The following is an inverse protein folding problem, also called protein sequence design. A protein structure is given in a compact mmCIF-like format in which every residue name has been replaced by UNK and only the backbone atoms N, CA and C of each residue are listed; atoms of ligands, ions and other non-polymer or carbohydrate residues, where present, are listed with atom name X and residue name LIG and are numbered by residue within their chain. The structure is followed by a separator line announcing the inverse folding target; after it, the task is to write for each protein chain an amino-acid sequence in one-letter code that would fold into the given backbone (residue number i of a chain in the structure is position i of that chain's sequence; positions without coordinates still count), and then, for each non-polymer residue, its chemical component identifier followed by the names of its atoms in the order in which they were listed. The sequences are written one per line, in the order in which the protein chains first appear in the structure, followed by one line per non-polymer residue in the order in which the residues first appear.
data_IF_449064497508
#
_entry.id   IF_449064497508
#
_cell.length_a   1.000
_cell.length_b   1.000
_cell.length_c   1.000
_cell.angle_alpha   90.00
_cell.angle_beta   90.00
_cell.angle_gamma   90.00
#
_symmetry.space_group_name_H-M   'P 1'
#
loop_
_entity.id
_entity.type
_entity.pdbx_description
1 polymer ?
#
# COMPACT_ATOMS: atom_id res chain seq x y z
N UNK A 1 22.33 12.50 -8.63
CA UNK A 1 23.29 11.89 -10.10
C UNK A 1 22.90 10.43 -9.91
N UNK A 2 22.84 9.47 -10.99
CA UNK A 2 22.61 8.14 -10.86
C UNK A 2 24.00 7.32 -10.44
N UNK A 3 24.49 6.62 -9.68
CA UNK A 3 25.57 5.98 -9.18
C UNK A 3 25.69 4.37 -10.30
N UNK A 4 26.41 4.16 -11.04
CA UNK A 4 26.32 2.89 -11.98
C UNK A 4 26.84 1.54 -10.55
N UNK A 5 27.78 1.78 -10.36
CA UNK A 5 28.21 0.65 -9.51
C UNK A 5 27.07 0.31 -8.25
N UNK A 6 26.68 1.08 -7.38
CA UNK A 6 25.37 0.73 -7.00
C UNK A 6 24.28 0.57 -8.25
N UNK A 7 24.17 0.85 -8.52
CA UNK A 7 22.85 0.38 -9.84
C UNK A 7 23.06 -1.18 -9.94
N UNK A 8 24.69 -1.62 -10.17
CA UNK A 8 24.66 -2.90 -10.47
C UNK A 8 24.62 -4.02 -9.59
N UNK A 9 24.76 -3.46 -8.30
CA UNK A 9 24.69 -4.04 -7.35
C UNK A 9 22.92 -4.19 -6.47
N UNK A 10 22.56 -3.41 -7.04
CA UNK A 10 20.99 -3.22 -6.77
C UNK A 10 20.26 -4.38 -7.88
N UNK A 11 20.68 -4.06 -8.62
CA UNK A 11 20.13 -5.25 -9.94
C UNK A 11 20.84 -6.74 -9.88
N UNK A 12 21.81 -6.73 -9.23
CA UNK A 12 22.18 -8.26 -8.47
C UNK A 12 21.37 -8.30 -7.68
N UNK A 13 20.88 -7.64 -6.34
CA UNK A 13 19.99 -7.78 -5.54
C UNK A 13 18.95 -8.17 -6.23
N UNK A 14 17.91 -7.54 -6.36
CA UNK A 14 16.89 -7.97 -7.51
C UNK A 14 16.86 -9.16 -7.79
N UNK A 15 17.65 -9.69 -9.17
CA UNK A 15 17.79 -10.88 -9.23
C UNK A 15 17.86 -11.57 -8.69
N UNK A 16 18.70 -12.05 -8.00
CA UNK A 16 18.85 -12.83 -7.14
C UNK A 16 17.72 -13.24 -5.80
N UNK A 17 17.04 -11.88 -5.63
CA UNK A 17 15.55 -12.26 -5.10
C UNK A 17 14.82 -12.91 -6.30
N UNK A 18 14.50 -12.52 -6.94
CA UNK A 18 13.41 -13.46 -7.75
C UNK A 18 13.99 -14.81 -7.86
N UNK A 19 15.59 -14.73 -8.76
CA UNK A 19 15.66 -16.41 -8.67
C UNK A 19 15.27 -17.29 -6.75
N UNK A 20 14.75 -16.71 -6.25
CA UNK A 20 14.50 -17.22 -4.56
C UNK A 20 13.25 -17.22 -4.34
N UNK A 21 12.71 -16.19 -4.67
CA UNK A 21 11.22 -16.24 -4.53
C UNK A 21 10.35 -16.65 -5.80
N UNK A 22 10.70 -16.30 -7.00
CA UNK A 22 9.50 -17.24 -7.98
C UNK A 22 10.59 -17.54 -8.98
N UNK A 23 11.29 -18.70 -8.61
CA UNK A 23 12.45 -19.66 -9.52
C UNK A 23 11.93 -20.03 -10.93
N UNK A 24 12.61 -19.82 -12.06
CA UNK A 24 12.58 -20.43 -13.09
C UNK A 24 13.27 -21.62 -13.66
N UNK A 25 12.30 -22.54 -13.81
CA UNK A 25 12.63 -23.67 -14.34
C UNK A 25 14.27 -23.97 -14.68
N UNK A 26 14.74 -24.62 -14.24
CA UNK A 26 16.43 -24.64 -14.23
C UNK A 26 17.15 -23.66 -15.09
N UNK A 27 16.50 -21.95 -14.51
CA UNK A 27 17.32 -21.32 -15.11
C UNK A 27 17.22 -20.04 -14.45
N UNK A 28 18.07 -19.04 -13.93
CA UNK A 28 18.16 -17.82 -13.46
C UNK A 28 17.15 -16.87 -14.37
N UNK A 29 17.35 -15.44 -13.29
CA UNK A 29 16.52 -14.19 -13.97
C UNK A 29 17.45 -13.74 -14.93
N UNK A 30 18.95 -13.50 -15.08
CA UNK A 30 20.15 -12.81 -15.04
C UNK A 30 20.26 -13.66 -16.29
N UNK A 31 19.71 -14.45 -17.02
CA UNK A 31 20.05 -15.87 -18.35
C UNK A 31 19.03 -15.17 -19.29
N UNK A 32 17.53 -14.43 -18.63
CA UNK A 32 16.99 -14.23 -19.76
C UNK A 32 17.17 -13.40 -21.04
N UNK A 33 16.32 -13.02 -21.84
CA UNK A 33 16.60 -12.50 -23.36
C UNK A 33 15.29 -12.27 -23.51
N UNK A 34 14.29 -12.70 -22.90
CA UNK A 34 13.04 -12.33 -23.52
C UNK A 34 12.01 -13.17 -22.66
N UNK A 35 10.84 -11.60 -22.69
CA UNK A 35 9.32 -12.68 -21.54
C UNK A 35 7.76 -12.77 -22.31
N UNK A 36 7.63 -13.49 -22.89
CA UNK A 36 6.31 -13.80 -23.16
C UNK A 36 4.82 -14.39 -22.56
N UNK A 37 3.71 -14.59 -22.87
CA UNK A 37 2.62 -15.20 -22.78
C UNK A 37 2.32 -16.07 -23.33
N UNK A 38 2.64 -17.45 -23.40
CA UNK A 38 1.81 -18.50 -23.99
C UNK A 38 0.63 -19.05 -23.63
N UNK A 39 -0.47 -19.22 -24.00
CA UNK A 39 -1.41 -19.78 -23.40
C UNK A 39 -1.98 -19.17 -22.19
N UNK A 40 -2.20 -19.48 -20.68
CA UNK A 40 -2.01 -19.26 -19.57
C UNK A 40 -0.66 -18.77 -18.77
N UNK A 41 0.63 -19.11 -19.57
CA UNK A 41 1.65 -19.61 -18.68
C UNK A 41 3.00 -18.25 -19.02
N UNK A 42 3.51 -18.58 -18.53
CA UNK A 42 4.52 -16.95 -18.24
C UNK A 42 5.80 -18.33 -19.21
N UNK A 43 6.49 -17.79 -20.14
CA UNK A 43 7.71 -18.10 -20.77
C UNK A 43 8.84 -17.26 -20.61
N UNK A 44 9.97 -17.86 -20.71
CA UNK A 44 10.85 -16.95 -20.49
C UNK A 44 11.96 -17.49 -21.76
N UNK A 45 12.71 -17.17 -22.27
CA UNK A 45 13.76 -16.91 -24.08
C UNK A 45 14.78 -16.89 -23.20
N UNK A 46 15.94 -17.71 -22.99
CA UNK A 46 17.42 -18.27 -22.53
C UNK A 46 18.01 -18.64 -24.21
N UNK A 47 18.37 -17.50 -24.94
CA UNK A 47 18.72 -17.83 -25.98
C UNK A 47 17.70 -18.73 -27.10
N UNK A 48 17.85 -19.66 -27.65
CA UNK A 48 16.26 -20.52 -28.25
C UNK A 48 15.48 -21.15 -27.56
N UNK A 49 16.21 -21.44 -26.19
CA UNK A 49 15.56 -22.12 -24.93
C UNK A 49 14.34 -21.65 -24.77
N UNK A 50 13.06 -22.39 -24.63
CA UNK A 50 11.78 -21.79 -23.57
C UNK A 50 12.13 -22.49 -22.58
N UNK A 51 12.00 -21.96 -21.16
CA UNK A 51 11.66 -22.03 -19.74
C UNK A 51 10.39 -21.70 -19.42
N UNK A 52 9.90 -22.08 -18.40
CA UNK A 52 8.69 -21.50 -17.38
C UNK A 52 9.47 -21.25 -15.47
N UNK A 53 8.36 -21.01 -15.01
CA UNK A 53 8.20 -20.78 -13.62
C UNK A 53 8.26 -22.18 -13.18
N UNK A 54 9.14 -22.31 -11.87
CA UNK A 54 9.08 -23.56 -11.39
C UNK A 54 7.84 -23.64 -11.14
N UNK A 55 7.20 -22.96 -10.71
CA UNK A 55 5.29 -22.77 -10.07
C UNK A 55 4.85 -21.84 -10.84
N UNK A 56 4.11 -22.55 -11.51
CA UNK A 56 3.43 -22.07 -12.59
C UNK A 56 2.08 -20.68 -12.51
N UNK A 57 1.88 -21.08 -10.65
CA UNK A 57 0.36 -20.62 -10.20
C UNK A 57 0.95 -19.51 -9.57
N UNK A 58 2.74 -18.97 -9.24
CA UNK A 58 3.24 -17.81 -9.00
C UNK A 58 2.66 -16.88 -10.10
N UNK A 59 2.21 -16.78 -11.46
CA UNK A 59 1.99 -16.02 -12.44
C UNK A 59 0.35 -15.93 -12.08
N UNK A 60 0.29 -14.65 -11.90
CA UNK A 60 -1.39 -13.83 -11.82
C UNK A 60 -1.78 -13.35 -13.37
N UNK A 61 -0.90 -12.70 -13.61
CA UNK A 61 -1.39 -11.13 -14.72
C UNK A 61 -0.38 -10.73 -15.58
N UNK A 62 -0.34 -9.76 -16.38
CA UNK A 62 0.56 -9.36 -17.16
C UNK A 62 -0.37 -7.68 -17.15
N UNK A 63 0.48 -6.61 -17.70
CA UNK A 63 0.43 -5.67 -18.72
C UNK A 63 0.85 -5.90 -20.07
N UNK A 64 -0.09 -5.08 -21.46
CA UNK A 64 0.92 -4.71 -22.66
C UNK A 64 0.50 -6.23 -23.09
N UNK A 65 0.75 -6.21 -24.50
CA UNK A 65 0.41 -7.26 -25.51
C UNK A 65 1.19 -8.86 -25.02
N UNK A 66 0.77 -10.40 -24.95
CA UNK A 66 1.84 -11.48 -24.87
C UNK A 66 2.47 -11.76 -25.35
N UNK A 67 2.79 -10.47 -26.33
CA UNK A 67 4.20 -10.78 -26.94
C UNK A 67 5.38 -9.65 -26.86
N UNK A 68 4.70 -8.77 -25.77
CA UNK A 68 5.08 -7.19 -25.76
C UNK A 68 4.65 -6.86 -24.57
N UNK A 69 5.35 -7.57 -23.60
CA UNK A 69 4.54 -6.89 -22.23
C UNK A 69 5.15 -5.92 -21.33
N UNK A 70 4.23 -5.14 -20.89
CA UNK A 70 5.05 -3.80 -20.31
C UNK A 70 5.21 -4.34 -18.43
N UNK A 71 4.67 -5.08 -17.56
CA UNK A 71 4.07 -5.90 -16.33
C UNK A 71 4.47 -6.94 -16.27
N UNK A 72 4.95 -7.87 -15.66
CA UNK A 72 4.46 -9.19 -15.11
C UNK A 72 3.77 -8.74 -13.62
N UNK A 73 3.01 -9.52 -13.56
CA UNK A 73 2.45 -9.61 -12.03
C UNK A 73 2.70 -11.28 -11.26
N UNK A 74 3.39 -11.11 -10.61
CA UNK A 74 3.58 -12.82 -9.83
C UNK A 74 3.12 -12.33 -8.27
N UNK A 75 3.16 -13.99 -7.60
CA UNK A 75 2.88 -13.98 -6.12
C UNK A 75 3.60 -14.61 -5.49
N UNK A 76 3.53 -14.27 -4.52
CA UNK A 76 4.56 -15.38 -3.29
C UNK A 76 4.19 -15.20 -2.21
N UNK A 77 3.51 -15.94 -0.86
CA UNK A 77 2.77 -15.38 0.29
C UNK A 77 2.06 -15.08 0.43
N UNK A 78 1.07 -14.73 -0.35
CA UNK A 78 0.20 -13.94 -0.53
C UNK A 78 0.74 -13.01 -0.87
N UNK A 79 1.81 -12.37 -1.35
CA UNK A 79 1.88 -10.96 -1.57
C UNK A 79 2.34 -11.04 -3.12
N UNK A 80 2.12 -9.39 -3.74
CA UNK A 80 1.91 -9.65 -5.21
C UNK A 80 4.04 -8.96 -5.94
N UNK A 81 4.36 -9.21 -6.81
CA UNK A 81 5.44 -8.81 -7.07
C UNK A 81 5.14 -8.23 -8.72
N UNK A 82 5.20 -6.64 -8.67
CA UNK A 82 5.02 -6.20 -10.11
C UNK A 82 6.16 -6.07 -10.67
N UNK A 83 6.84 -7.20 -11.99
CA UNK A 83 7.99 -6.65 -12.54
C UNK A 83 7.79 -6.15 -13.83
N UNK A 84 8.34 -4.53 -13.85
CA UNK A 84 8.22 -3.55 -14.81
C UNK A 84 8.79 -3.75 -16.23
N UNK A 85 8.59 -4.14 -17.60
CA UNK A 85 9.29 -3.92 -18.27
C UNK A 85 9.47 -2.87 -19.25
N UNK A 86 10.56 -2.61 -19.20
CA UNK A 86 10.49 -0.99 -19.92
C UNK A 86 11.79 -0.59 -20.52
N UNK A 87 12.06 -1.02 -22.02
CA UNK A 87 12.99 -1.03 -23.16
C UNK A 87 13.80 0.47 -23.33
N UNK A 88 12.98 1.53 -22.92
CA UNK A 88 13.17 2.72 -23.06
C UNK A 88 13.83 3.08 -21.73
N UNK A 89 13.78 2.37 -20.82
CA UNK A 89 14.22 3.07 -19.08
C UNK A 89 15.37 2.82 -19.54
N UNK A 90 16.31 3.99 -18.70
CA UNK A 90 17.47 3.43 -18.56
C UNK A 90 18.12 2.43 -18.01
N UNK A 91 17.66 1.64 -16.72
CA UNK A 91 17.80 0.27 -16.15
C UNK A 91 17.45 -0.63 -17.31
N UNK A 92 16.28 -0.57 -17.90
CA UNK A 92 15.58 -1.53 -18.73
C UNK A 92 16.51 -2.00 -20.10
N UNK A 93 17.30 -0.95 -20.47
CA UNK A 93 18.15 -0.81 -21.27
C UNK A 93 19.00 -1.33 -21.41
N UNK A 94 19.45 -1.62 -20.40
CA UNK A 94 20.74 -2.53 -19.79
C UNK A 94 20.52 -4.09 -19.23
N UNK A 95 19.31 -3.93 -19.12
CA UNK A 95 18.90 -5.37 -18.80
C UNK A 95 18.23 -6.26 -20.16
N UNK A 96 19.24 -7.49 -20.41
CA UNK A 96 18.57 -8.72 -21.80
C UNK A 96 17.06 -8.77 -22.22
N UNK A 97 16.02 -8.84 -20.96
CA UNK A 97 14.72 -8.71 -20.64
C UNK A 97 14.07 -7.36 -21.11
N UNK A 98 14.92 -6.21 -20.69
CA UNK A 98 14.54 -4.97 -20.65
C UNK A 98 13.61 -4.53 -19.21
N UNK A 99 13.98 -5.34 -17.94
CA UNK A 99 13.18 -5.36 -16.43
C UNK A 99 13.79 -3.86 -16.14
N UNK A 100 13.02 -3.55 -16.19
CA UNK A 100 13.68 -1.67 -15.82
C UNK A 100 13.15 -1.50 -13.93
N UNK A 101 12.01 -2.43 -13.37
CA UNK A 101 11.94 -2.34 -12.22
C UNK A 101 11.36 -3.34 -11.63
N UNK A 102 11.26 -3.63 -9.92
CA UNK A 102 10.47 -5.18 -9.23
C UNK A 102 10.04 -4.27 -8.26
N UNK A 103 8.84 -3.92 -8.29
CA UNK A 103 7.61 -3.21 -6.96
C UNK A 103 7.00 -4.51 -6.17
N UNK A 104 7.47 -4.36 -5.00
CA UNK A 104 7.23 -5.81 -4.12
C UNK A 104 5.83 -4.88 -3.02
N UNK A 105 4.74 -5.51 -2.41
CA UNK A 105 4.00 -5.56 -1.86
C UNK A 105 4.46 -5.53 -0.15
N UNK A 106 4.74 -4.16 0.56
CA UNK A 106 5.52 -4.66 1.53
C UNK A 106 4.89 -3.56 2.58
N UNK A 107 4.34 -2.69 2.46
CA UNK A 107 3.31 -1.71 3.58
C UNK A 107 1.49 -1.73 3.13
N UNK A 108 1.36 -3.26 3.57
CA UNK A 108 -0.13 -3.64 3.72
C UNK A 108 -0.87 -2.57 4.57
N UNK A 109 -0.48 -1.58 5.71
CA UNK A 109 -0.86 -0.82 6.17
C UNK A 109 -0.15 0.23 6.47
N UNK A 110 -0.57 1.25 6.62
CA UNK A 110 -0.45 2.36 7.12
C UNK A 110 -0.98 3.15 8.21
N UNK A 111 -0.63 3.90 8.91
CA UNK A 111 -1.07 4.81 10.10
C UNK A 111 -0.99 5.87 10.03
N UNK A 112 -2.28 6.97 9.66
CA UNK A 112 -2.37 8.38 9.66
C UNK A 112 -2.07 8.89 11.47
N UNK A 113 -1.39 9.22 11.44
CA UNK A 113 -1.20 10.18 13.26
C UNK A 113 -1.84 11.14 13.33
N UNK A 114 -2.78 11.19 14.81
CA UNK A 114 -3.33 12.74 15.24
C UNK A 114 -2.64 13.04 16.52
N UNK A 115 -1.33 12.35 16.86
CA UNK A 115 -0.52 12.64 17.86
C UNK A 115 0.58 13.13 17.65
N UNK A 116 1.80 12.55 17.89
CA UNK A 116 3.25 12.62 18.37
C UNK A 116 3.95 12.52 16.92
N UNK A 117 3.99 12.07 16.18
CA UNK A 117 4.64 12.27 14.69
C UNK A 117 4.22 12.97 14.09
N UNK A 118 2.81 14.25 13.92
CA UNK A 118 2.41 15.08 13.30
C UNK A 118 2.51 16.21 14.22
N UNK A 119 3.05 16.97 15.45
CA UNK A 119 3.15 17.53 16.45
C UNK A 119 1.63 18.71 16.37
N UNK A 120 0.77 17.95 16.61
CA UNK A 120 -0.29 19.29 16.62
C UNK A 120 -0.42 19.85 17.51
N UNK A 121 0.17 20.76 17.76
CA UNK A 121 0.29 21.93 18.89
C UNK A 121 -0.78 22.96 19.47
N UNK A 122 -1.94 23.08 17.97
CA UNK A 122 -3.00 23.93 18.27
C UNK A 122 -4.12 23.71 17.68
N UNK A 123 -4.85 23.90 17.53
CA UNK A 123 -6.35 24.06 16.88
C UNK A 123 -6.08 24.17 15.52
N UNK A 124 -5.24 24.71 14.94
CA UNK A 124 -4.97 24.47 13.49
C UNK A 124 -4.48 23.34 12.72
N UNK A 125 -3.16 23.15 13.79
CA UNK A 125 -2.49 21.75 13.34
C UNK A 125 -3.18 20.79 13.33
N UNK A 126 -4.19 20.85 14.80
CA UNK A 126 -5.24 19.50 14.95
C UNK A 126 -6.39 19.32 13.74
N UNK A 127 -7.28 20.71 13.10
CA UNK A 127 -8.30 20.69 12.36
C UNK A 127 -7.52 20.13 10.97
N UNK A 128 -5.89 20.43 10.51
CA UNK A 128 -5.22 20.02 9.45
C UNK A 128 -5.08 18.37 9.23
N UNK A 129 -5.21 17.80 10.98
CA UNK A 129 -5.08 16.37 11.08
C UNK A 129 -6.22 15.61 10.28
N UNK A 130 -7.70 16.11 11.14
CA UNK A 130 -8.63 15.77 10.41
C UNK A 130 -9.11 16.42 9.12
N UNK A 131 -8.67 17.38 8.66
CA UNK A 131 -8.42 17.58 6.94
C UNK A 131 -8.39 16.78 6.24
N UNK A 132 -6.99 16.17 6.52
CA UNK A 132 -5.58 15.23 5.51
C UNK A 132 -6.66 13.64 6.04
N UNK A 133 -7.08 13.74 7.03
CA UNK A 133 -8.39 12.25 7.30
C UNK A 133 -9.38 12.35 6.55
N UNK A 134 -10.15 13.34 6.60
CA UNK A 134 -11.38 13.50 5.66
C UNK A 134 -10.77 13.55 3.99
N UNK A 135 -9.59 13.77 3.70
CA UNK A 135 -9.52 14.07 2.10
C UNK A 135 -8.86 12.50 1.74
N UNK A 136 -8.25 11.99 2.57
CA UNK A 136 -8.05 10.31 2.47
C UNK A 136 -9.25 9.21 2.36
N UNK A 137 -10.27 10.10 3.54
CA UNK A 137 -11.82 8.88 2.77
C UNK A 137 -12.30 9.21 1.89
N UNK A 138 -12.33 10.46 2.00
CA UNK A 138 -12.90 10.96 0.51
C UNK A 138 -12.26 10.25 -1.37
N UNK A 139 -11.15 10.30 -0.38
CA UNK A 139 -10.51 9.98 -1.94
C UNK A 139 -9.89 11.27 -2.74
N UNK A 140 -10.37 12.54 -2.42
CA UNK A 140 -9.52 13.27 -2.77
C UNK A 140 -8.86 14.72 -2.59
N UNK A 141 -8.22 13.80 -1.73
CA UNK A 141 -6.61 14.65 -0.86
C UNK A 141 -5.75 14.96 -2.03
N UNK A 142 -5.17 15.99 -2.02
CA UNK A 142 -4.39 16.48 -2.97
C UNK A 142 -3.36 17.42 -2.49
N UNK A 143 -1.85 17.56 -2.40
CA UNK A 143 -1.06 18.08 -2.48
C UNK A 143 -0.16 18.53 -3.34
N UNK A 144 0.19 20.20 -3.56
CA UNK A 144 0.60 20.87 -3.98
C UNK A 144 2.49 20.58 -3.64
N UNK A 145 3.11 20.14 -4.79
CA UNK A 145 4.62 20.18 -4.36
C UNK A 145 5.56 20.63 -5.33
N UNK A 146 6.65 20.94 -4.88
CA UNK A 146 7.90 21.82 -5.88
C UNK A 146 9.04 20.72 -5.70
N UNK A 147 9.53 20.28 -6.43
CA UNK A 147 10.60 19.69 -6.56
C UNK A 147 12.13 20.38 -7.96
N UNK A 148 12.95 20.71 -7.32
CA UNK A 148 14.04 21.08 -8.17
C UNK A 148 13.31 22.09 -9.21
N UNK A 149 12.40 22.80 -8.77
CA UNK A 149 11.59 24.30 -9.22
C UNK A 149 10.86 23.60 -10.46
N UNK A 150 10.24 22.52 -10.31
CA UNK A 150 9.02 21.75 -10.99
C UNK A 150 8.25 21.35 -9.98
N UNK A 151 6.52 22.50 -10.23
CA UNK A 151 5.29 22.48 -9.88
C UNK A 151 4.61 21.30 -9.73
N UNK A 152 4.23 20.41 -9.49
CA UNK A 152 3.25 19.08 -9.61
C UNK A 152 2.71 19.13 -8.08
N UNK A 153 0.82 17.98 -8.80
CA UNK A 153 -0.28 18.20 -7.83
C UNK A 153 0.41 16.29 -7.18
N UNK A 154 0.69 16.04 -6.45
CA UNK A 154 0.55 14.54 -5.80
C UNK A 154 -1.02 14.38 -5.51
N UNK A 155 -1.34 13.26 -5.99
CA UNK A 155 -2.77 12.66 -5.84
C UNK A 155 -2.28 11.52 -4.86
N UNK A 156 -3.74 10.66 -4.74
CA UNK A 156 -3.98 9.10 -3.90
C UNK A 156 -3.60 8.60 -5.22
N UNK A 157 -3.39 7.34 -4.87
CA UNK A 157 -2.57 6.43 -6.00
C UNK A 157 -4.11 5.73 -6.25
N UNK A 158 -4.31 5.68 -7.66
CA UNK A 158 -5.47 4.94 -8.14
C UNK A 158 -5.16 3.09 -8.35
N UNK A 159 -6.47 2.05 -8.22
CA UNK A 159 -6.20 0.78 -8.46
C UNK A 159 -5.43 0.50 -9.46
N UNK A 160 -4.30 -0.91 -9.23
CA UNK A 160 -3.41 -1.39 -10.59
C UNK A 160 -4.17 -2.13 -10.97
N UNK A 161 -4.18 -2.31 -12.10
CA UNK A 161 -5.00 -3.11 -13.39
C UNK A 161 -3.98 -3.81 -13.88
N UNK A 162 -4.55 -5.10 -14.09
CA UNK A 162 -3.84 -5.88 -15.22
C UNK A 162 -4.69 -7.08 -15.74
N UNK A 163 -4.17 -7.84 -16.79
CA UNK A 163 -5.09 -8.89 -17.66
C UNK A 163 -4.71 -10.45 -16.64
N UNK A 164 -5.14 -10.94 -15.99
CA UNK A 164 -5.19 -12.11 -15.42
C UNK A 164 -4.25 -13.39 -16.81
N UNK A 165 -4.14 -14.39 -16.16
CA UNK A 165 -3.42 -15.38 -16.73
C UNK A 165 -4.49 -16.03 -17.35
N UNK A 166 -5.38 -15.70 -17.70
CA UNK A 166 -6.93 -16.31 -18.02
C UNK A 166 -7.83 -15.41 -18.85
N UNK A 167 -7.15 -14.50 -19.23
CA UNK A 167 -7.49 -13.21 -20.09
C UNK A 167 -8.52 -12.52 -18.71
N UNK A 168 -8.95 -12.51 -17.88
CA UNK A 168 -9.88 -11.77 -17.41
C UNK A 168 -9.52 -10.54 -16.56
N UNK A 169 -9.53 -9.30 -16.57
CA UNK A 169 -9.42 -8.49 -15.53
C UNK A 169 -9.40 -8.34 -14.45
N UNK A 170 -8.25 -8.11 -13.89
CA UNK A 170 -8.19 -7.83 -11.98
C UNK A 170 -7.08 -6.60 -11.82
N UNK A 171 -8.03 -6.08 -10.54
CA UNK A 171 -7.41 -5.10 -10.10
C UNK A 171 -7.39 -5.40 -8.37
N UNK A 172 -5.90 -4.70 -8.05
CA UNK A 172 -4.94 -4.40 -7.22
C UNK A 172 -5.73 -3.14 -6.44
N UNK A 173 -5.03 -3.44 -4.95
CA UNK A 173 -5.29 -1.81 -4.68
C UNK A 173 -4.26 -0.98 -4.61
N UNK A 174 -3.70 -0.14 -5.44
CA UNK A 174 -2.80 1.14 -5.41
C UNK A 174 -2.94 1.63 -3.86
N UNK A 175 -3.48 1.67 -3.07
CA UNK A 175 -3.21 2.32 -1.65
C UNK A 175 -2.64 0.97 -0.71
N UNK A 176 -2.21 1.57 0.52
CA UNK A 176 -1.99 0.69 2.03
C UNK A 176 -3.40 0.96 2.34
N UNK A 177 -4.01 -0.63 3.51
CA UNK A 177 -4.67 0.01 4.54
C UNK A 177 -4.40 1.28 5.05
N UNK A 178 -5.20 2.17 5.29
CA UNK A 178 -5.00 3.50 6.43
C UNK A 178 -5.76 3.24 7.43
N UNK A 179 -5.11 2.83 8.57
CA UNK A 179 -5.29 3.23 10.07
C UNK A 179 -5.14 4.56 10.53
N UNK A 180 -6.06 5.02 11.80
CA UNK A 180 -6.38 6.16 12.37
C UNK A 180 -5.61 6.02 13.76
N UNK A 181 -4.16 6.89 14.21
CA UNK A 181 -3.98 6.55 15.40
C UNK A 181 -4.70 7.55 16.05
N UNK A 182 -5.56 7.60 17.33
CA UNK A 182 -5.71 8.47 17.99
C UNK A 182 -4.71 8.81 19.39
N UNK A 183 -5.41 9.81 19.68
CA UNK A 183 -4.59 10.38 20.94
C UNK A 183 -4.49 9.33 22.07
N UNK A 184 -3.33 9.41 23.05
CA UNK A 184 -3.22 8.64 24.07
C UNK A 184 -4.98 8.58 25.42
N UNK A 185 -4.76 8.12 26.63
CA UNK A 185 -6.25 8.25 27.72
C UNK A 185 -5.76 9.07 28.33
N UNK A 186 -4.74 9.92 28.35
CA UNK A 186 -4.45 10.79 29.07
C UNK A 186 -4.86 12.18 29.16
N UNK A 187 -4.82 12.62 27.30
CA UNK A 187 -5.11 14.07 27.16
C UNK A 187 -6.67 14.49 27.14
N UNK A 188 -6.47 15.78 27.85
CA UNK A 188 -7.85 16.43 27.17
C UNK A 188 -7.49 17.40 26.40
N UNK A 189 -8.63 18.05 25.85
CA UNK A 189 -9.04 19.14 24.89
C UNK A 189 -10.15 20.22 24.99
N UNK A 190 -9.83 21.59 25.41
CA UNK A 190 -10.47 22.19 25.42
C UNK A 190 -11.53 22.92 24.30
N UNK A 191 -12.11 22.12 23.15
CA UNK A 191 -13.09 22.34 22.57
C UNK A 191 -14.37 21.94 22.63
N UNK A 192 -14.18 21.24 23.32
CA UNK A 192 -15.32 20.81 24.11
C UNK A 192 -15.14 20.35 25.67
N UNK A 193 -15.98 21.48 26.62
CA UNK A 193 -16.30 21.17 28.06
C UNK A 193 -17.72 20.43 28.56
N UNK A 194 -17.06 19.65 29.22
CA UNK A 194 -18.12 18.75 29.83
C UNK A 194 -19.24 19.68 31.05
N UNK A 195 -20.19 19.22 31.48
CA UNK A 195 -21.13 19.52 31.92
C UNK A 195 -20.71 20.43 33.17
N UNK A 196 -19.06 19.83 34.19
CA UNK A 196 -19.10 20.61 35.28
C UNK A 196 -17.70 21.21 34.70
N UNK A 197 -17.39 22.08 33.37
CA UNK A 197 -16.54 22.29 32.92
C UNK A 197 -15.16 21.78 32.95
N UNK A 198 -15.33 20.36 33.04
CA UNK A 198 -13.74 19.77 32.40
C UNK A 198 -13.69 19.98 31.09
N UNK A 199 -12.41 19.24 30.46
CA UNK A 199 -12.12 18.87 28.87
C UNK A 199 -12.62 17.84 28.65
N UNK A 200 -13.17 17.45 27.61
CA UNK A 200 -13.29 15.89 26.91
C UNK A 200 -11.92 15.63 27.09
N UNK A 201 -11.95 14.60 26.89
CA UNK A 201 -10.50 13.70 26.76
C UNK A 201 -10.61 13.17 25.22
N UNK A 202 -9.10 13.90 24.78
CA UNK A 202 -9.33 14.67 23.07
C UNK A 202 -9.13 12.84 22.74
N UNK A 203 -8.80 11.87 23.16
CA UNK A 203 -8.44 10.46 22.28
C UNK A 203 -10.34 10.06 21.97
N UNK A 204 -11.04 10.69 22.44
CA UNK A 204 -12.74 10.34 22.30
C UNK A 204 -13.06 11.37 21.52
N UNK A 205 -13.26 12.68 21.45
CA UNK A 205 -13.23 13.56 20.66
C UNK A 205 -12.46 13.28 19.22
N UNK A 206 -11.35 12.77 19.02
CA UNK A 206 -10.91 12.33 17.80
C UNK A 206 -11.31 10.50 17.15
N UNK A 207 -11.88 9.89 18.40
CA UNK A 207 -12.75 9.09 17.68
C UNK A 207 -13.97 9.07 17.34
N UNK A 208 -14.23 10.15 17.31
CA UNK A 208 -15.77 10.66 16.99
C UNK A 208 -15.75 11.58 15.57
N UNK A 209 -14.33 12.47 15.55
CA UNK A 209 -14.29 13.02 14.24
C UNK A 209 -13.65 12.14 13.16
N UNK A 210 -12.65 10.77 13.41
CA UNK A 210 -11.97 10.27 12.84
C UNK A 210 -13.10 9.29 12.26
N UNK A 211 -14.00 8.45 13.01
CA UNK A 211 -15.30 7.68 12.60
C UNK A 211 -15.97 8.77 11.11
N UNK A 212 -16.62 9.78 12.02
CA UNK A 212 -17.19 10.80 10.77
C UNK A 212 -16.73 11.14 9.83
N UNK A 213 -15.16 11.00 9.48
CA UNK A 213 -14.63 11.21 8.34
C UNK A 213 -14.85 10.18 7.40
N UNK A 214 -14.50 8.82 8.57
CA UNK A 214 -14.28 7.37 7.30
C UNK A 214 -16.07 7.40 6.95
N UNK A 215 -16.70 7.47 7.64
CA UNK A 215 -18.28 7.50 6.73
C UNK A 215 -18.02 7.67 5.11
N UNK A 216 -17.19 8.81 5.22
CA UNK A 216 -16.90 8.46 3.12
C UNK A 216 -16.46 7.78 2.59
N UNK A 217 -15.67 6.72 3.66
CA UNK A 217 -15.29 5.79 2.61
C UNK A 217 -16.41 4.40 2.46
N UNK A 218 -16.88 4.24 3.32
CA UNK A 218 -18.34 3.55 3.24
C UNK A 218 -18.97 3.28 1.80
N UNK A 219 -19.36 4.41 1.16
CA UNK A 219 -19.87 4.44 -0.05
C UNK A 219 -19.00 3.60 -1.22
N UNK A 220 -17.74 3.97 -1.18
CA UNK A 220 -16.61 4.01 -2.35
C UNK A 220 -15.73 2.66 -2.07
N UNK A 221 -15.25 2.13 -0.76
CA UNK A 221 -14.91 1.77 0.06
C UNK A 221 -13.73 1.29 -0.89
N UNK A 222 -12.76 2.70 -1.00
CA UNK A 222 -11.42 2.66 -1.42
C UNK A 222 -10.65 2.23 -0.53
N UNK A 223 -10.46 2.61 0.88
CA UNK A 223 -10.43 2.31 2.09
C UNK A 223 -10.42 0.57 2.73
N UNK A 224 -11.17 0.67 4.09
CA UNK A 224 -11.92 -0.54 4.00
C UNK A 224 -12.90 -0.98 3.20
N UNK A 225 -12.69 -2.24 2.50
CA UNK A 225 -13.22 -3.50 1.71
C UNK A 225 -14.94 -3.81 2.49
N UNK A 226 -14.31 -3.77 3.75
CA UNK A 226 -15.41 -4.35 4.67
C UNK A 226 -16.30 -3.68 5.40
N UNK A 227 -16.23 -2.23 4.90
CA UNK A 227 -17.10 -1.04 5.74
C UNK A 227 -16.42 -0.83 6.88
N UNK A 228 -15.16 -1.16 7.87
CA UNK A 228 -14.97 -0.83 9.03
C UNK A 228 -13.98 0.33 9.44
N UNK A 229 -13.99 0.48 10.22
CA UNK A 229 -12.78 1.98 10.83
C UNK A 229 -12.47 1.33 11.36
N UNK A 230 -10.69 1.56 11.46
CA UNK A 230 -9.64 1.07 12.14
C UNK A 230 -8.81 2.13 12.97
N UNK A 231 -9.07 2.25 13.86
CA UNK A 231 -8.83 3.12 14.78
C UNK A 231 -7.37 2.29 15.84
N UNK A 232 -6.00 3.21 15.79
CA UNK A 232 -4.78 2.81 16.44
C UNK A 232 -5.35 3.60 17.96
N UNK A 233 -4.75 2.79 19.18
CA UNK A 233 -4.93 3.56 20.24
C UNK A 233 -3.80 3.31 21.32
N UNK A 234 -2.84 4.78 21.42
CA UNK A 234 -1.42 4.32 21.90
C UNK A 234 -1.62 4.32 23.43
N UNK A 235 -0.56 4.30 24.05
CA UNK A 235 -0.25 4.38 25.42
C UNK A 235 -1.29 3.88 26.39
N UNK A 236 -1.28 2.17 25.66
CA UNK A 236 -1.97 1.74 26.80
C UNK A 236 -1.42 1.33 28.17
N UNK A 237 -2.34 1.48 29.34
CA UNK A 237 -1.22 1.16 30.47
C UNK A 237 -1.45 -0.45 30.96
N UNK A 238 -0.99 -0.82 29.97
CA UNK A 238 -0.81 -2.33 30.34
C UNK A 238 -1.88 -3.41 29.81
N UNK A 239 -1.69 -4.70 30.04
CA UNK A 239 -2.57 -5.70 29.51
C UNK A 239 -4.08 -5.53 30.07
N UNK A 240 -4.45 -5.34 31.30
CA UNK A 240 -5.52 -4.72 31.94
C UNK A 240 -6.58 -3.82 30.75
N UNK A 241 -5.79 -2.86 30.54
CA UNK A 241 -6.54 -1.71 30.05
C UNK A 241 -6.74 -1.98 28.22
N UNK A 242 -6.25 -2.82 27.52
CA UNK A 242 -6.23 -3.70 26.46
C UNK A 242 -7.80 -4.27 26.57
N UNK A 243 -7.27 -5.31 27.79
CA UNK A 243 -8.53 -6.57 27.98
C UNK A 243 -10.34 -6.13 28.07
N UNK A 244 -9.74 -4.68 29.05
CA UNK A 244 -10.82 -3.84 28.81
C UNK A 244 -11.57 -2.74 28.04
N UNK A 245 -11.31 -2.94 27.04
CA UNK A 245 -11.62 -2.23 25.35
C UNK A 245 -12.35 -3.50 24.89
N UNK A 246 -11.50 -4.22 24.71
CA UNK A 246 -12.00 -5.93 24.03
C UNK A 246 -13.09 -5.76 24.64
N UNK A 247 -13.31 -6.28 26.19
CA UNK A 247 -14.47 -6.31 26.88
C UNK A 247 -15.74 -5.37 26.25
N UNK A 248 -15.83 -4.11 26.46
CA UNK A 248 -16.56 -3.08 26.40
C UNK A 248 -17.18 -3.03 24.54
N UNK A 249 -15.73 -3.40 23.65
CA UNK A 249 -16.11 -3.54 22.45
C UNK A 249 -17.58 -4.78 22.06
N UNK A 250 -17.43 -5.89 23.18
CA UNK A 250 -18.24 -6.91 22.73
C UNK A 250 -20.03 -6.25 23.31
N UNK A 251 -19.66 -6.00 24.92
CA UNK A 251 -20.81 -5.61 25.42
C UNK A 251 -22.05 -4.43 24.85
N UNK A 252 -21.26 -3.65 24.06
CA UNK A 252 -22.22 -2.90 23.44
C UNK A 252 -22.69 -3.47 22.05
N UNK A 253 -22.46 -4.43 21.31
CA UNK A 253 -22.64 -5.69 20.59
C UNK A 253 -24.41 -6.08 21.05
N UNK A 254 -24.13 -6.30 22.42
CA UNK A 254 -25.32 -7.21 23.03
C UNK A 254 -26.46 -6.37 23.54
N UNK A 255 -26.31 -5.10 23.79
CA UNK A 255 -26.91 -4.02 24.14
C UNK A 255 -27.55 -3.19 23.50
N UNK A 256 -27.78 -3.23 21.89
CA UNK A 256 -28.27 -2.58 20.79
C UNK A 256 -28.98 -3.38 19.97
N UNK A 257 -29.13 -4.73 20.36
CA UNK A 257 -30.33 -5.42 19.92
C UNK A 257 -31.68 -5.58 20.47
#
# INVERSE_FOLDING_TARGET
EYNEERGKKVIKYVKNFLDETVPIANASWKEISDIKVKGEDLVFLIGKKENSLKDKQQFIGFNGEKNKLTSILVKKNKLHIDILIDKDNMIGKSDKASIANVVIESALSTIIDNEDSVAAVDSEDKVRCYRNWLGLMKGDLIANMNKNGKKFIRRLNPDRKYISRNGNKISLHGRALLLNRNVGHLMTNPAILLKDGSEIPEGIMDAFVSTLCALHDFKNKNNSRTGSVYIVKPKMHGPEAVSYIHLRAHETRHDLV
#
